data_IF_552866185298
#
_entry.id   IF_552866185298
#
_cell.length_a   1.000
_cell.length_b   1.000
_cell.length_c   1.000
_cell.angle_alpha   90.00
_cell.angle_beta   90.00
_cell.angle_gamma   90.00
#
_symmetry.space_group_name_H-M   'P 1'
#
loop_
_entity.id
_entity.type
_entity.pdbx_description
1 polymer ?
#
# COMPACT_ATOMS: atom_id res chain seq x y z
N UNK A 1 -46.03 -45.63 -27.36
CA UNK A 1 -46.03 -44.37 -27.98
C UNK A 1 -46.20 -43.30 -26.51
N UNK A 2 -44.71 -43.08 -25.80
CA UNK A 2 -44.79 -42.82 -24.35
C UNK A 2 -44.82 -40.95 -24.68
N UNK A 3 -46.48 -40.46 -24.46
CA UNK A 3 -46.49 -39.53 -24.16
C UNK A 3 -45.71 -38.66 -23.07
N UNK A 4 -44.77 -37.78 -23.02
CA UNK A 4 -43.57 -37.24 -21.67
C UNK A 4 -44.82 -36.11 -21.97
N UNK A 5 -45.59 -36.19 -20.60
CA UNK A 5 -45.89 -35.05 -19.56
C UNK A 5 -45.19 -33.46 -19.99
N UNK A 6 -44.97 -33.13 -20.47
CA UNK A 6 -44.45 -31.68 -20.39
C UNK A 6 -45.09 -30.67 -18.67
N UNK A 7 -44.64 -31.30 -18.05
CA UNK A 7 -44.88 -30.49 -17.06
C UNK A 7 -44.30 -28.88 -17.27
N UNK A 8 -45.68 -28.35 -16.92
CA UNK A 8 -45.76 -26.92 -17.36
C UNK A 8 -45.26 -26.32 -15.43
N UNK A 9 -44.22 -25.13 -15.67
CA UNK A 9 -44.57 -24.64 -14.40
C UNK A 9 -45.67 -24.01 -13.82
N UNK A 10 -45.95 -24.23 -13.00
CA UNK A 10 -46.96 -23.66 -11.86
C UNK A 10 -46.68 -22.29 -11.97
N UNK A 11 -47.80 -21.45 -11.98
CA UNK A 11 -47.10 -19.63 -11.78
C UNK A 11 -46.59 -19.59 -10.55
N UNK A 12 -47.25 -20.14 -9.42
CA UNK A 12 -46.00 -20.48 -8.32
C UNK A 12 -44.75 -20.60 -7.60
N UNK A 13 -44.42 -21.56 -8.67
CA UNK A 13 -43.24 -22.19 -8.89
C UNK A 13 -42.75 -21.27 -9.34
N UNK A 14 -42.97 -20.30 -10.77
CA UNK A 14 -42.17 -19.77 -11.14
C UNK A 14 -41.73 -17.59 -10.28
N UNK A 15 -42.80 -17.77 -9.52
CA UNK A 15 -43.25 -16.79 -8.58
C UNK A 15 -41.39 -17.21 -7.20
N UNK A 16 -41.79 -18.69 -6.71
CA UNK A 16 -40.48 -18.76 -6.31
C UNK A 16 -38.92 -18.59 -6.83
N UNK A 17 -38.96 -18.82 -7.77
CA UNK A 17 -37.42 -19.05 -8.44
C UNK A 17 -37.17 -18.06 -8.76
N UNK A 18 -37.92 -16.54 -9.03
CA UNK A 18 -37.97 -15.45 -9.30
C UNK A 18 -37.23 -14.74 -7.92
N UNK A 19 -37.96 -15.02 -6.76
CA UNK A 19 -37.58 -14.43 -5.55
C UNK A 19 -36.18 -15.09 -5.12
N UNK A 20 -36.17 -16.05 -5.12
CA UNK A 20 -34.69 -17.22 -5.14
C UNK A 20 -33.46 -15.93 -5.29
N UNK A 21 -34.11 -16.01 -6.88
CA UNK A 21 -33.32 -15.79 -7.60
C UNK A 21 -32.37 -13.98 -7.46
N UNK A 22 -34.02 -13.09 -7.26
CA UNK A 22 -33.28 -11.94 -6.53
C UNK A 22 -32.78 -11.69 -5.45
N UNK A 23 -33.05 -12.73 -4.47
CA UNK A 23 -32.19 -12.76 -3.00
C UNK A 23 -30.71 -13.00 -3.49
N UNK A 24 -30.47 -14.21 -4.38
CA UNK A 24 -28.85 -14.69 -4.80
C UNK A 24 -28.24 -13.76 -5.56
N UNK A 25 -29.43 -12.52 -6.48
CA UNK A 25 -28.33 -11.62 -7.26
C UNK A 25 -28.34 -10.16 -6.18
N UNK A 26 -28.89 -10.20 -4.99
CA UNK A 26 -28.81 -9.14 -4.08
C UNK A 26 -27.63 -9.58 -3.17
N UNK A 27 -27.39 -10.58 -2.78
CA UNK A 27 -26.29 -11.65 -2.25
C UNK A 27 -25.16 -10.83 -2.75
N UNK A 28 -25.23 -11.84 -3.92
CA UNK A 28 -23.70 -12.00 -4.77
C UNK A 28 -23.53 -10.53 -5.75
N UNK A 29 -24.31 -9.39 -5.71
CA UNK A 29 -24.05 -8.37 -6.02
C UNK A 29 -23.20 -7.53 -5.21
N UNK A 30 -23.73 -7.49 -3.75
CA UNK A 30 -23.10 -7.18 -2.61
C UNK A 30 -21.88 -7.56 -2.18
N UNK A 31 -22.04 -8.88 -2.12
CA UNK A 31 -20.37 -9.41 -1.64
C UNK A 31 -19.39 -9.22 -2.92
N UNK A 32 -19.54 -9.08 -4.43
CA UNK A 32 -18.38 -8.96 -5.25
C UNK A 32 -18.30 -7.70 -5.37
N UNK A 33 -19.30 -6.94 -4.67
CA UNK A 33 -19.03 -5.18 -4.71
C UNK A 33 -18.24 -4.73 -3.89
N UNK A 34 -18.06 -5.40 -2.54
CA UNK A 34 -17.41 -5.04 -1.87
C UNK A 34 -15.92 -5.75 -1.85
N UNK A 35 -15.46 -6.45 -2.15
CA UNK A 35 -14.08 -7.33 -2.42
C UNK A 35 -13.39 -6.86 -2.97
N UNK A 36 -14.13 -6.40 -4.53
CA UNK A 36 -13.78 -5.68 -5.47
C UNK A 36 -12.98 -4.08 -5.12
N UNK A 37 -13.96 -3.40 -4.10
CA UNK A 37 -13.46 -2.06 -3.58
C UNK A 37 -12.75 -1.81 -2.80
N UNK A 38 -12.54 -2.64 -2.01
CA UNK A 38 -11.52 -3.21 -0.40
C UNK A 38 -10.14 -2.92 -1.22
N UNK A 39 -9.92 -3.56 -2.44
CA UNK A 39 -8.77 -3.96 -2.89
C UNK A 39 -8.48 -2.68 -3.63
N UNK A 40 -9.15 -2.38 -4.68
CA UNK A 40 -9.14 -0.98 -4.80
C UNK A 40 -8.87 0.19 -4.09
N UNK A 41 -9.45 0.35 -2.80
CA UNK A 41 -9.47 1.51 -1.88
C UNK A 41 -7.43 1.31 -1.43
N UNK A 42 -7.15 -0.27 -1.14
CA UNK A 42 -5.84 -0.71 -1.16
C UNK A 42 -4.78 0.02 -1.64
N UNK A 43 -5.16 -0.60 -3.04
CA UNK A 43 -3.93 -0.36 -3.92
C UNK A 43 -4.00 1.32 -4.38
N UNK A 44 -5.17 2.19 -4.13
CA UNK A 44 -4.91 3.33 -4.51
C UNK A 44 -4.35 4.34 -3.36
N UNK A 45 -4.09 3.79 -2.09
CA UNK A 45 -3.65 3.99 -0.58
C UNK A 45 -2.16 3.78 -0.85
N UNK A 46 -1.77 3.18 -1.59
CA UNK A 46 -0.39 2.24 -1.92
C UNK A 46 -0.09 3.54 -2.78
N UNK A 47 -0.72 3.32 -3.93
CA UNK A 47 -0.03 4.49 -5.11
C UNK A 47 -0.06 5.87 -4.71
N UNK A 48 -0.63 6.69 -3.99
CA UNK A 48 -0.95 7.58 -3.31
C UNK A 48 0.20 8.00 -2.35
N UNK A 49 0.73 6.92 -1.74
CA UNK A 49 2.00 7.28 -0.55
C UNK A 49 3.15 7.17 -2.10
N UNK A 50 3.58 6.19 -2.93
CA UNK A 50 4.33 5.78 -3.48
C UNK A 50 4.78 6.62 -4.30
N UNK A 51 4.10 7.39 -4.45
CA UNK A 51 4.50 8.61 -6.05
C UNK A 51 5.25 9.88 -5.27
N UNK A 52 4.86 10.57 -4.22
CA UNK A 52 5.88 11.07 -3.57
C UNK A 52 6.84 10.76 -3.19
N UNK A 53 7.14 9.53 -2.42
CA UNK A 53 7.73 8.89 -2.13
C UNK A 53 9.48 8.63 -3.31
N UNK A 54 8.94 8.12 -4.33
CA UNK A 54 9.92 7.94 -5.59
C UNK A 54 10.13 9.29 -6.23
N UNK A 55 9.29 10.34 -6.26
CA UNK A 55 9.51 11.42 -6.49
C UNK A 55 10.71 12.13 -5.58
N UNK A 56 11.03 11.92 -4.25
CA UNK A 56 11.63 12.21 -3.51
C UNK A 56 13.04 11.78 -3.52
N UNK A 57 12.88 10.62 -3.82
CA UNK A 57 14.30 9.48 -4.43
C UNK A 57 14.63 10.14 -5.08
N UNK A 58 13.93 10.40 -6.67
CA UNK A 58 14.22 11.19 -7.97
C UNK A 58 15.10 11.95 -7.45
N UNK A 59 14.26 13.17 -6.84
CA UNK A 59 15.05 14.43 -6.55
C UNK A 59 16.34 14.70 -5.98
N UNK A 60 16.78 13.85 -4.73
CA UNK A 60 17.89 13.05 -4.33
C UNK A 60 19.26 12.56 -5.09
N UNK A 61 18.36 11.89 -6.46
CA UNK A 61 19.40 11.31 -7.28
C UNK A 61 20.27 11.93 -8.06
N UNK A 62 18.84 13.29 -8.81
CA UNK A 62 19.75 14.39 -9.60
C UNK A 62 19.99 15.46 -8.92
N UNK A 63 20.18 15.65 -7.06
CA UNK A 63 20.58 16.59 -6.58
C UNK A 63 19.74 18.10 -6.88
N UNK A 64 18.46 17.51 -6.83
CA UNK A 64 17.39 18.78 -7.35
C UNK A 64 17.08 19.99 -6.35
N UNK A 65 17.19 21.51 -6.69
CA UNK A 65 17.27 22.01 -5.90
C UNK A 65 15.67 22.31 -5.51
N UNK A 66 15.26 22.19 -3.98
CA UNK A 66 14.05 22.33 -3.60
C UNK A 66 13.23 24.28 -3.73
N UNK A 67 14.21 24.73 -2.87
CA UNK A 67 14.01 25.92 -2.76
C UNK A 67 15.09 26.69 -2.82
N UNK A 68 15.05 28.20 -3.65
CA UNK A 68 15.74 29.30 -3.94
C UNK A 68 17.00 28.84 -4.17
N UNK A 69 17.49 28.27 -5.35
CA UNK A 69 18.52 28.13 -5.41
C UNK A 69 19.94 27.25 -4.81
N UNK A 70 19.11 26.62 -3.59
CA UNK A 70 20.00 25.93 -2.74
C UNK A 70 19.78 24.56 -2.91
N UNK A 71 20.98 23.87 -3.44
CA UNK A 71 21.15 22.05 -3.05
C UNK A 71 20.96 22.06 -1.50
N UNK A 72 20.07 20.50 -1.12
CA UNK A 72 20.06 20.33 0.32
C UNK A 72 21.31 19.77 0.41
N UNK A 73 21.72 19.58 1.59
CA UNK A 73 22.86 19.16 2.17
C UNK A 73 22.57 17.26 2.38
N UNK A 74 21.41 17.33 2.44
CA UNK A 74 20.87 15.58 2.36
C UNK A 74 19.55 15.71 2.14
N UNK A 75 18.38 14.63 1.85
CA UNK A 75 17.05 14.34 1.76
C UNK A 75 16.96 13.61 2.48
N UNK A 76 15.89 13.42 3.19
CA UNK A 76 15.84 12.43 4.31
C UNK A 76 13.80 11.75 4.26
N UNK A 77 13.54 10.79 4.99
CA UNK A 77 12.46 10.35 5.45
C UNK A 77 12.37 9.62 6.12
N UNK A 78 11.31 10.36 7.31
CA UNK A 78 11.17 9.68 8.29
C UNK A 78 10.07 9.30 8.79
N UNK A 79 10.40 8.43 9.73
CA UNK A 79 8.93 7.65 10.35
C UNK A 79 8.04 8.93 11.39
N UNK A 80 6.48 9.46 11.31
CA UNK A 80 5.86 10.12 11.91
C UNK A 80 4.85 9.30 12.76
N UNK A 81 6.34 8.76 13.79
CA UNK A 81 5.28 8.16 15.05
C UNK A 81 4.10 8.50 15.60
N UNK A 82 3.33 9.93 15.56
CA UNK A 82 2.82 10.73 16.15
C UNK A 82 1.57 10.54 15.26
N UNK A 83 1.33 10.18 13.82
CA UNK A 83 0.57 10.43 13.22
C UNK A 83 0.76 8.70 11.94
N UNK A 84 1.20 7.60 12.25
CA UNK A 84 1.15 6.38 11.82
C UNK A 84 1.62 6.62 10.60
N UNK A 85 2.62 7.61 9.90
CA UNK A 85 2.87 8.26 8.57
C UNK A 85 4.38 8.31 8.67
N UNK A 86 5.25 9.30 7.70
CA UNK A 86 6.11 9.49 7.24
C UNK A 86 6.12 10.88 7.08
N UNK A 87 7.72 11.59 6.87
CA UNK A 87 7.50 13.15 6.62
C UNK A 87 8.88 13.02 5.45
N UNK A 88 8.88 13.80 4.13
CA UNK A 88 9.78 13.69 3.16
C UNK A 88 10.51 15.40 4.36
N UNK A 89 12.09 15.32 4.03
CA UNK A 89 12.45 16.53 4.89
C UNK A 89 13.40 16.95 3.89
N UNK A 90 14.43 17.91 4.21
CA UNK A 90 15.99 17.74 3.60
C UNK A 90 16.04 18.71 4.49
N UNK A 91 18.07 19.01 4.87
CA UNK A 91 18.64 19.70 5.37
C UNK A 91 19.22 20.95 4.60
N UNK A 92 19.53 21.98 5.24
CA UNK A 92 20.21 22.93 4.58
C UNK A 92 21.13 24.08 5.72
N UNK A 93 20.70 25.24 5.08
CA UNK A 93 21.84 25.87 6.18
C UNK A 93 21.10 26.44 7.67
N UNK A 94 19.70 26.11 7.79
CA UNK A 94 18.98 26.63 8.88
C UNK A 94 18.65 25.44 9.52
N UNK A 95 19.19 24.19 9.00
CA UNK A 95 18.82 22.92 9.79
C UNK A 95 17.64 21.53 8.98
N UNK A 96 17.43 20.98 9.57
CA UNK A 96 16.26 20.42 8.50
C UNK A 96 14.60 21.02 8.67
N UNK A 97 14.19 21.33 7.33
CA UNK A 97 12.91 21.65 7.27
C UNK A 97 12.01 20.68 6.30
N UNK A 98 11.18 20.71 6.87
CA UNK A 98 9.95 19.97 6.35
C UNK A 98 9.26 20.22 4.98
N UNK A 99 9.64 19.52 3.80
CA UNK A 99 8.70 19.49 2.95
C UNK A 99 7.66 19.22 3.05
N UNK A 100 6.91 17.83 3.69
CA UNK A 100 5.59 17.71 3.35
C UNK A 100 5.60 16.20 4.40
N UNK A 101 4.63 15.66 4.67
CA UNK A 101 4.25 15.28 5.78
C UNK A 101 2.77 14.29 5.93
N UNK A 102 3.05 12.87 5.64
CA UNK A 102 2.20 12.08 5.02
C UNK A 102 1.43 11.28 6.38
N UNK A 103 0.39 11.61 6.56
CA UNK A 103 -0.59 10.56 7.72
C UNK A 103 -1.52 9.56 6.81
N UNK A 104 -1.76 8.06 7.46
CA UNK A 104 -2.33 7.92 7.12
C UNK A 104 -3.75 8.16 6.94
N UNK A 105 -4.20 9.06 8.14
CA UNK A 105 -5.87 9.57 8.62
C UNK A 105 -6.00 10.00 7.72
N UNK A 106 -5.06 10.99 6.80
CA UNK A 106 -5.18 12.03 6.51
C UNK A 106 -5.53 11.82 4.32
N UNK A 107 -5.30 11.01 4.55
CA UNK A 107 -5.39 10.10 2.81
C UNK A 107 -7.13 9.48 2.75
N UNK A 108 -7.13 9.98 1.81
CA UNK A 108 -8.63 9.42 1.48
C UNK A 108 -9.14 7.75 1.24
N UNK A 109 -8.21 7.48 0.70
CA UNK A 109 -8.48 6.34 -0.07
C UNK A 109 -7.22 5.40 1.25
N UNK A 110 -7.01 5.67 2.27
CA UNK A 110 -6.70 5.08 3.93
C UNK A 110 -7.48 4.74 4.30
N UNK A 111 -8.66 5.72 4.52
CA UNK A 111 -9.77 5.78 5.32
C UNK A 111 -11.19 6.21 4.70
N UNK A 112 -12.35 4.94 4.37
CA UNK A 112 -13.05 5.01 4.06
C UNK A 112 -14.22 4.61 5.01
N UNK A 113 -14.90 5.72 5.81
CA UNK A 113 -16.38 5.37 6.01
C UNK A 113 -16.61 4.08 7.25
N UNK A 114 -15.63 4.37 8.28
CA UNK A 114 -15.61 3.56 9.46
C UNK A 114 -15.65 1.72 8.89
N UNK A 115 -15.39 1.54 7.68
CA UNK A 115 -15.18 0.00 6.94
C UNK A 115 -14.04 -0.51 6.86
N UNK A 116 -13.03 0.39 6.51
CA UNK A 116 -11.80 0.29 6.24
C UNK A 116 -10.55 0.87 7.51
N UNK A 117 -9.48 0.38 7.29
CA UNK A 117 -8.49 1.05 7.81
C UNK A 117 -7.63 0.26 7.53
N UNK A 118 -5.96 1.52 6.72
CA UNK A 118 -4.92 0.99 6.69
C UNK A 118 -4.02 1.05 7.88
N UNK A 119 -2.99 0.31 7.99
CA UNK A 119 -2.01 0.02 9.24
C UNK A 119 -1.01 0.19 8.47
N UNK A 120 0.02 0.96 8.68
CA UNK A 120 1.75 0.61 8.39
C UNK A 120 2.88 0.44 9.51
N UNK A 121 3.35 -0.15 9.07
CA UNK A 121 4.87 -0.80 9.57
C UNK A 121 5.68 -0.44 8.99
N UNK A 122 7.15 0.07 9.59
CA UNK A 122 8.23 0.63 9.32
C UNK A 122 9.41 -0.07 10.00
N UNK A 123 10.01 -0.26 9.09
CA UNK A 123 11.29 -1.13 9.44
C UNK A 123 12.96 -0.60 9.95
N UNK A 124 12.45 0.91 9.25
CA UNK A 124 13.12 1.78 9.60
C UNK A 124 13.01 3.24 10.13
N UNK A 125 13.76 4.05 11.29
CA UNK A 125 13.17 5.40 11.46
C UNK A 125 13.70 6.64 10.96
N UNK A 126 14.61 6.39 10.15
CA UNK A 126 15.02 7.57 8.89
C UNK A 126 15.76 6.95 7.91
N UNK A 127 15.54 7.33 6.47
CA UNK A 127 16.36 7.27 5.29
C UNK A 127 17.22 8.27 4.90
N UNK A 128 18.38 8.45 4.68
CA UNK A 128 19.07 9.44 4.26
C UNK A 128 19.82 9.62 3.53
N UNK A 129 19.68 10.58 2.41
CA UNK A 129 20.44 10.24 0.69
C UNK A 129 20.80 11.72 0.59
N UNK A 130 22.49 11.63 0.01
CA UNK A 130 23.15 12.69 -0.04
C UNK A 130 22.74 13.17 -1.35
N UNK A 131 22.84 14.48 -2.04
CA UNK A 131 22.66 14.61 -3.31
C UNK A 131 23.10 14.00 -4.29
N UNK A 132 22.80 13.95 -5.13
CA UNK A 132 23.22 12.83 -6.57
C UNK A 132 23.48 11.28 -6.10
N UNK A 133 23.29 10.90 -4.93
CA UNK A 133 23.53 9.76 -4.02
C UNK A 133 25.00 9.47 -3.71
N UNK A 134 26.08 10.61 -3.96
CA UNK A 134 27.24 10.62 -4.13
C UNK A 134 27.31 10.14 -2.68
N UNK A 135 28.40 9.35 -2.44
CA UNK A 135 29.19 9.00 -0.99
C UNK A 135 30.20 10.42 -0.87
N UNK A 136 29.92 10.34 0.42
CA UNK A 136 30.84 11.75 0.91
C UNK A 136 31.40 11.46 1.97
N UNK A 137 32.93 11.39 2.22
CA UNK A 137 33.36 11.08 3.15
C UNK A 137 33.35 9.53 3.63
N UNK A 138 32.92 9.39 4.63
CA UNK A 138 32.83 8.31 5.13
C UNK A 138 31.16 7.92 5.06
N UNK A 139 30.23 8.96 4.58
CA UNK A 139 29.19 8.71 4.46
C UNK A 139 28.21 8.03 2.95
N UNK A 140 27.77 7.30 3.55
CA UNK A 140 26.92 6.61 2.06
C UNK A 140 26.19 7.41 1.57
N UNK A 141 26.17 7.95 -0.12
CA UNK A 141 25.07 8.61 -0.70
C UNK A 141 23.65 8.05 -0.35
N UNK A 142 23.22 6.83 0.01
CA UNK A 142 22.17 6.10 0.50
C UNK A 142 22.34 5.37 1.80
N UNK A 143 21.60 5.87 2.86
CA UNK A 143 21.97 4.85 4.20
C UNK A 143 20.30 5.08 4.69
N UNK A 144 19.64 3.73 5.39
CA UNK A 144 18.72 3.35 5.72
C UNK A 144 19.27 3.48 7.37
N UNK A 145 18.45 3.88 8.37
CA UNK A 145 18.51 3.70 10.04
C UNK A 145 17.55 2.93 10.41
N UNK A 146 17.50 2.19 11.19
CA UNK A 146 16.70 1.50 12.53
C UNK A 146 17.45 1.86 13.89
N UNK A 147 16.89 3.19 14.14
CA UNK A 147 17.67 3.88 15.26
C UNK A 147 19.25 3.66 15.44
N UNK A 148 20.23 2.71 15.82
CA UNK A 148 21.53 2.85 15.16
C UNK A 148 22.36 2.53 14.63
N UNK A 149 21.83 1.49 14.09
CA UNK A 149 21.95 0.23 12.69
C UNK A 149 21.80 0.83 11.71
N UNK A 150 22.45 0.34 11.06
CA UNK A 150 22.26 0.93 8.89
C UNK A 150 22.02 -0.37 8.35
N UNK A 151 20.82 -0.23 7.83
CA UNK A 151 20.07 -1.50 7.26
C UNK A 151 20.39 -1.60 5.68
N UNK A 152 20.29 -2.51 5.06
CA UNK A 152 20.66 -2.68 3.16
C UNK A 152 19.46 -2.50 2.89
N UNK A 153 18.20 -2.59 3.15
CA UNK A 153 16.63 -2.89 2.86
C UNK A 153 16.02 -2.42 4.18
N UNK A 154 14.90 -1.48 3.93
CA UNK A 154 14.00 -1.43 4.38
C UNK A 154 12.60 -1.29 4.12
N UNK A 155 10.99 -1.51 4.37
CA UNK A 155 10.15 -0.73 4.17
C UNK A 155 9.10 -0.77 4.97
N UNK A 156 8.22 0.06 4.37
CA UNK A 156 6.59 0.58 4.47
C UNK A 156 6.03 -0.98 4.10
N UNK A 157 5.73 -1.64 5.52
CA UNK A 157 4.68 -2.58 5.34
C UNK A 157 2.93 -2.31 5.79
N UNK A 158 2.28 -2.42 4.46
CA UNK A 158 0.90 -1.78 4.65
C UNK A 158 -0.10 -2.58 4.81
N UNK A 159 -1.30 -2.64 6.02
CA UNK A 159 -1.94 -3.71 6.34
C UNK A 159 -3.05 -3.28 6.25
N UNK A 160 -4.39 -4.24 5.94
CA UNK A 160 -5.83 -3.83 5.73
C UNK A 160 -6.59 -4.65 6.26
N UNK A 161 -7.29 -3.74 7.20
CA UNK A 161 -8.63 -4.31 7.96
C UNK A 161 -9.52 -4.18 7.70
N UNK A 162 -10.76 -4.97 7.18
CA UNK A 162 -12.28 -5.50 7.12
C UNK A 162 -12.86 -5.72 7.67
N UNK A 163 -13.75 -5.56 8.20
CA UNK A 163 -14.32 -4.13 8.43
C UNK A 163 -13.39 -3.95 9.70
N UNK A 164 -13.16 -2.48 9.48
CA UNK A 164 -12.16 -1.46 10.22
C UNK A 164 -12.06 -1.82 11.69
N UNK A 165 -13.32 -2.59 12.52
CA UNK A 165 -13.30 -3.01 13.70
C UNK A 165 -12.31 -4.33 13.94
N UNK A 166 -12.21 -4.81 12.65
CA UNK A 166 -11.54 -6.18 13.00
C UNK A 166 -9.90 -5.81 13.49
N UNK A 167 -9.05 -6.75 14.65
CA UNK A 167 -8.45 -7.11 14.83
C UNK A 167 -7.19 -7.75 14.47
N UNK A 168 -7.43 -8.75 13.27
CA UNK A 168 -6.49 -9.38 12.33
C UNK A 168 -6.38 -9.03 11.10
N UNK A 169 -5.68 -8.08 10.94
CA UNK A 169 -5.31 -7.02 9.92
C UNK A 169 -4.21 -8.44 8.88
N UNK A 170 -4.60 -8.21 7.37
CA UNK A 170 -3.78 -8.49 6.06
C UNK A 170 -2.98 -7.43 5.59
N UNK A 171 -1.59 -8.27 5.44
CA UNK A 171 -0.73 -7.70 4.20
C UNK A 171 -1.56 -7.61 3.21
N UNK A 172 -1.24 -6.40 2.52
CA UNK A 172 -1.81 -6.25 1.13
C UNK A 172 -0.57 -5.48 0.14
N UNK A 173 0.00 -4.31 0.90
CA UNK A 173 1.17 -3.90 0.07
C UNK A 173 2.45 -3.65 0.86
N UNK A 174 3.74 -3.42 0.18
CA UNK A 174 5.12 -3.02 0.36
C UNK A 174 5.33 -1.64 0.15
N UNK A 175 6.11 -0.87 0.60
CA UNK A 175 6.91 0.22 -0.35
C UNK A 175 8.47 -0.17 0.34
N UNK A 176 9.23 -0.88 -0.64
CA UNK A 176 10.67 -1.48 -0.29
C UNK A 176 11.96 -0.26 -0.52
N UNK A 177 12.56 0.18 -0.14
CA UNK A 177 14.06 0.45 -0.48
C UNK A 177 14.92 -0.07 -0.26
N UNK A 178 15.47 0.40 -1.36
CA UNK A 178 17.19 -1.01 -1.18
C UNK A 178 18.22 0.63 -1.38
N UNK A 179 19.11 0.59 -0.39
CA UNK A 179 20.12 1.29 -0.22
C UNK A 179 21.73 1.13 -0.92
N UNK A 180 21.57 -0.13 -1.23
CA UNK A 180 22.49 -0.53 -2.32
C UNK A 180 22.62 -0.46 -3.92
N UNK A 181 21.35 0.07 -4.34
CA UNK A 181 21.07 0.28 -5.48
C UNK A 181 20.40 1.69 -5.51
N UNK A 182 20.22 2.83 -4.37
CA UNK A 182 19.27 3.59 -4.38
C UNK A 182 18.14 3.59 -4.69
N UNK A 183 17.22 2.61 -4.57
CA UNK A 183 16.12 2.42 -5.47
C UNK A 183 14.83 2.46 -4.26
N UNK A 184 13.55 2.52 -4.91
CA UNK A 184 12.60 2.79 -4.04
C UNK A 184 11.78 1.61 -5.21
N UNK A 185 11.02 0.47 -4.60
CA UNK A 185 10.08 -0.44 -5.41
C UNK A 185 8.63 -0.46 -4.30
N UNK A 186 7.23 -0.51 -5.45
CA UNK A 186 6.03 -0.51 -4.52
C UNK A 186 6.39 -2.56 -4.78
N UNK A 187 5.33 -3.28 -3.81
CA UNK A 187 4.53 -4.64 -4.25
C UNK A 187 3.33 -4.34 -3.33
N UNK A 188 2.88 -5.65 -4.35
CA UNK A 188 1.65 -5.57 -4.07
C UNK A 188 1.48 -7.70 -3.25
N UNK A 189 0.88 -7.83 -1.86
CA UNK A 189 0.89 -8.70 -1.39
C UNK A 189 -0.44 -9.34 -1.91
N UNK A 190 -0.42 -10.55 -2.42
CA UNK A 190 -1.73 -11.18 -2.91
C UNK A 190 -1.67 -11.94 -1.92
N UNK A 191 -2.90 -12.39 -1.38
CA UNK A 191 -3.48 -13.41 -1.04
C UNK A 191 -3.84 -14.53 -2.18
N UNK A 192 -3.30 -15.66 -2.57
CA UNK A 192 -3.89 -16.31 -2.90
C UNK A 192 -4.34 -17.72 -2.21
N UNK A 193 -5.77 -17.63 -1.69
CA UNK A 193 -6.43 -18.62 -1.19
C UNK A 193 -6.20 -19.77 -2.64
N UNK A 194 -5.48 -20.85 -2.07
CA UNK A 194 -5.27 -21.71 -3.04
C UNK A 194 -7.14 -22.30 -3.62
N UNK A 195 -7.02 -22.68 -5.14
CA UNK A 195 -7.77 -22.62 -5.81
C UNK A 195 -8.83 -24.05 -4.67
N UNK A 196 -8.28 -24.81 -4.04
CA UNK A 196 -8.38 -26.39 -3.48
C UNK A 196 -9.15 -25.75 -2.00
N UNK A 197 -9.34 -24.36 -1.31
CA UNK A 197 -9.65 -23.94 0.19
C UNK A 197 -8.90 -24.61 1.38
N UNK A 198 -7.53 -25.32 0.95
CA UNK A 198 -6.79 -25.32 1.93
C UNK A 198 -5.89 -24.45 2.15
N UNK A 199 -6.32 -23.57 3.82
CA UNK A 199 -5.47 -22.64 4.54
C UNK A 199 -3.75 -23.76 4.86
N UNK A 200 -3.33 -23.24 3.49
CA UNK A 200 -1.23 -22.79 3.94
C UNK A 200 -1.27 -21.61 4.25
N UNK A 201 -0.72 -21.86 5.86
CA UNK A 201 -0.28 -20.46 6.53
C UNK A 201 1.10 -20.27 5.91
N UNK A 202 1.42 -21.24 4.68
CA UNK A 202 3.15 -20.38 4.00
C UNK A 202 2.56 -20.18 2.85
N UNK A 203 1.78 -19.89 2.08
CA UNK A 203 1.91 -19.15 1.07
C UNK A 203 1.64 -17.48 0.29
N UNK A 204 2.05 -16.92 1.81
CA UNK A 204 2.63 -15.18 1.42
C UNK A 204 3.94 -14.71 0.63
N UNK A 205 3.34 -14.66 -0.51
CA UNK A 205 4.62 -13.93 -1.66
C UNK A 205 3.50 -12.39 -2.14
N UNK A 206 4.32 -11.24 -1.74
CA UNK A 206 4.44 -10.22 -2.19
C UNK A 206 5.00 -10.15 -3.56
N UNK A 207 4.04 -9.68 -4.61
CA UNK A 207 4.38 -9.61 -5.79
C UNK A 207 5.03 -8.24 -6.19
N UNK A 208 5.73 -7.71 -7.06
CA UNK A 208 6.35 -6.53 -7.98
C UNK A 208 5.25 -6.62 -8.54
N UNK A 209 4.39 -5.59 -8.76
CA UNK A 209 3.56 -5.69 -10.34
C UNK A 209 4.16 -4.53 -11.13
N UNK A 210 4.86 -4.87 -12.31
CA UNK A 210 5.02 -4.02 -13.11
C UNK A 210 3.09 -3.42 -13.34
N UNK A 211 3.72 -1.69 -12.77
CA UNK A 211 1.69 -1.52 -13.59
C UNK A 211 2.24 -1.15 -15.25
N UNK A 212 1.68 -1.46 -15.80
CA UNK A 212 1.65 -1.77 -17.57
C UNK A 212 1.33 -0.10 -17.19
N UNK A 213 2.22 0.31 -18.22
CA UNK A 213 1.49 2.24 -18.72
C UNK A 213 0.07 1.98 -19.59
#
# INVERSE_FOLDING_TARGET
MFSQKKKGFTLFELLIVVFVLAILIGSGIYGISTAGADKFYAESCVNTLYGPVSNWIYSASVGKVISGDVVPDAYLIKVNSQKSGFGLYYTGNAGEIADSVFSLSDISYCQKGAKYRVQATFDFSEIRMLPSLRPSGIENGFTIYSGLDSLATGAIVLKFCSPAAETDCHDFGEIVFDARIGAVRKRFCKRYLPKDGSTSENGKTCKERTTGF
#
